data_IF_806638231488
#
_entry.id   IF_806638231488
#
_cell.length_a   1.000
_cell.length_b   1.000
_cell.length_c   1.000
_cell.angle_alpha   90.00
_cell.angle_beta   90.00
_cell.angle_gamma   90.00
#
_symmetry.space_group_name_H-M   'P 1'
#
loop_
_entity.id
_entity.type
_entity.pdbx_description
1 polymer ?
#
# COMPACT_ATOMS: atom_id res chain seq x y z
N UNK A 1 6.46 -12.26 8.33
CA UNK A 1 7.28 -13.32 8.24
C UNK A 1 7.40 -14.32 9.41
N UNK A 2 7.98 -15.43 9.93
CA UNK A 2 8.75 -15.79 10.98
C UNK A 2 10.09 -15.78 11.21
N UNK A 3 10.78 -15.41 11.99
CA UNK A 3 12.32 -14.92 12.16
C UNK A 3 12.98 -16.32 11.90
N UNK A 4 12.72 -17.70 11.75
CA UNK A 4 13.20 -18.66 11.57
C UNK A 4 13.62 -18.57 9.80
N UNK A 5 12.07 -18.55 9.47
CA UNK A 5 12.47 -18.91 7.77
C UNK A 5 13.80 -18.24 7.10
N UNK A 6 14.04 -16.97 8.22
CA UNK A 6 15.32 -15.67 7.41
C UNK A 6 16.66 -16.38 7.48
N UNK A 7 16.36 -17.80 8.27
CA UNK A 7 17.76 -18.40 8.30
C UNK A 7 18.05 -19.36 7.46
N UNK A 8 17.02 -19.42 6.47
CA UNK A 8 16.99 -20.22 4.86
C UNK A 8 17.09 -19.92 4.07
N UNK A 9 17.43 -20.52 2.80
CA UNK A 9 17.49 -20.12 1.39
C UNK A 9 16.66 -20.77 0.65
N UNK A 10 16.21 -22.00 0.93
CA UNK A 10 15.53 -22.96 0.57
C UNK A 10 15.21 -24.13 1.24
N UNK A 11 14.05 -24.76 0.73
CA UNK A 11 13.68 -25.98 1.33
C UNK A 11 14.32 -27.06 1.00
N UNK A 12 14.79 -27.22 -0.17
CA UNK A 12 15.92 -28.22 -0.89
C UNK A 12 15.15 -28.32 -2.69
N UNK A 13 16.11 -29.16 -2.96
CA UNK A 13 15.94 -29.74 -4.52
C UNK A 13 14.32 -30.09 -4.84
N UNK A 14 14.16 -30.11 -6.28
CA UNK A 14 12.92 -30.28 -6.87
C UNK A 14 12.18 -31.79 -6.36
N UNK A 15 13.25 -33.01 -6.18
CA UNK A 15 12.48 -34.12 -5.77
C UNK A 15 12.22 -34.01 -4.25
N UNK A 16 13.24 -33.25 -3.45
CA UNK A 16 12.80 -32.95 -1.80
C UNK A 16 11.52 -32.22 -1.73
N UNK A 17 11.42 -30.82 -2.04
CA UNK A 17 10.22 -30.41 -2.44
C UNK A 17 8.92 -31.30 -2.72
N UNK A 18 8.90 -32.07 -3.38
CA UNK A 18 7.59 -33.21 -3.86
C UNK A 18 7.54 -33.55 -2.87
N UNK A 19 8.88 -34.78 -2.47
CA UNK A 19 8.29 -35.47 -1.38
C UNK A 19 7.79 -34.84 0.18
N UNK A 20 8.23 -33.97 0.23
CA UNK A 20 7.42 -32.92 1.38
C UNK A 20 5.46 -32.84 1.31
N UNK A 21 5.67 -32.58 0.22
CA UNK A 21 4.39 -32.17 -0.62
C UNK A 21 3.57 -33.38 -0.53
N UNK A 22 4.11 -34.82 -0.92
CA UNK A 22 3.43 -36.17 -0.82
C UNK A 22 2.90 -36.46 0.50
N UNK A 23 3.79 -35.78 1.49
CA UNK A 23 3.94 -36.29 2.97
C UNK A 23 2.71 -35.38 3.29
N UNK A 24 2.81 -34.37 3.45
CA UNK A 24 2.03 -33.37 4.27
C UNK A 24 0.76 -32.63 3.53
N UNK A 25 0.70 -32.21 2.04
CA UNK A 25 0.04 -32.20 1.50
C UNK A 25 -1.66 -33.59 1.40
N UNK A 26 -1.33 -34.33 2.01
CA UNK A 26 -2.74 -35.48 2.24
C UNK A 26 -4.05 -35.05 2.77
N UNK A 27 -4.95 -35.62 2.24
CA UNK A 27 -5.87 -35.57 3.08
C UNK A 27 -6.12 -36.40 4.37
N UNK A 28 -5.04 -36.28 4.84
CA UNK A 28 -5.04 -36.82 6.07
C UNK A 28 -4.54 -36.31 7.03
N UNK A 29 -4.41 -36.38 8.51
CA UNK A 29 -4.28 -35.98 9.26
C UNK A 29 -2.61 -36.75 10.40
N UNK A 30 -1.77 -36.56 9.99
CA UNK A 30 -0.34 -37.18 10.09
C UNK A 30 0.78 -36.29 11.36
N UNK A 31 1.05 -37.52 12.11
CA UNK A 31 2.42 -36.81 12.73
C UNK A 31 3.61 -36.29 11.97
N UNK A 32 4.18 -34.95 12.78
CA UNK A 32 4.86 -34.21 12.32
C UNK A 32 6.18 -35.04 12.43
N UNK A 33 6.54 -36.08 13.26
CA UNK A 33 7.88 -36.35 13.66
C UNK A 33 7.76 -38.25 13.34
N UNK A 34 6.65 -38.76 12.58
CA UNK A 34 6.77 -40.30 11.87
C UNK A 34 7.07 -39.50 10.10
N UNK A 35 6.53 -38.38 9.70
CA UNK A 35 6.68 -37.47 8.54
C UNK A 35 8.39 -37.29 8.51
N UNK A 36 8.53 -36.51 9.32
CA UNK A 36 10.13 -36.17 9.56
C UNK A 36 11.26 -37.24 9.14
N UNK A 37 10.81 -38.56 9.94
CA UNK A 37 11.33 -39.83 9.62
C UNK A 37 11.29 -40.32 8.60
N UNK A 38 10.54 -39.89 8.01
CA UNK A 38 9.83 -41.08 6.46
C UNK A 38 10.65 -40.31 5.04
N UNK A 39 10.60 -38.82 5.73
CA UNK A 39 11.49 -38.00 4.95
C UNK A 39 13.04 -38.22 5.00
N UNK A 40 13.50 -38.68 5.66
CA UNK A 40 15.31 -38.62 6.49
C UNK A 40 15.96 -39.39 5.36
N UNK A 41 17.03 -39.23 5.02
CA UNK A 41 17.90 -39.78 4.51
C UNK A 41 17.78 -40.54 3.19
N UNK A 42 17.28 -40.29 2.17
CA UNK A 42 16.96 -40.68 0.78
C UNK A 42 18.14 -40.19 -0.07
N UNK A 43 18.80 -41.11 -0.84
CA UNK A 43 19.54 -40.70 -1.65
C UNK A 43 19.37 -39.78 -3.33
N UNK A 44 19.86 -39.03 -3.24
CA UNK A 44 19.38 -37.79 -4.62
C UNK A 44 18.26 -36.97 -3.72
N UNK A 45 18.29 -36.97 -2.62
CA UNK A 45 16.93 -35.93 -2.17
C UNK A 45 17.58 -34.92 -0.91
N UNK A 46 17.41 -33.76 -1.58
CA UNK A 46 17.46 -32.49 -0.92
C UNK A 46 16.72 -32.00 -0.25
N UNK A 47 16.91 -32.48 1.01
CA UNK A 47 15.04 -31.35 2.04
C UNK A 47 15.61 -31.11 3.41
N UNK A 48 15.46 -29.94 3.69
CA UNK A 48 15.31 -29.24 4.67
C UNK A 48 13.40 -29.07 5.53
N UNK A 49 13.57 -30.71 6.10
CA UNK A 49 12.31 -30.89 6.41
C UNK A 49 11.57 -29.36 7.02
N UNK A 50 12.68 -28.89 8.63
CA UNK A 50 12.01 -28.14 8.53
C UNK A 50 11.70 -26.66 8.47
N UNK A 51 12.32 -26.18 7.67
CA UNK A 51 12.27 -24.93 6.95
C UNK A 51 11.27 -25.48 5.97
N UNK A 52 10.55 -26.25 5.30
CA UNK A 52 9.51 -26.95 4.42
C UNK A 52 7.92 -26.67 5.30
N UNK A 53 8.22 -27.01 6.42
CA UNK A 53 7.49 -27.11 7.70
C UNK A 53 6.54 -26.04 7.73
N UNK A 54 7.91 -25.08 8.36
CA UNK A 54 7.60 -23.44 8.80
C UNK A 54 6.84 -22.72 7.48
N UNK A 55 7.79 -22.82 6.28
CA UNK A 55 7.27 -22.27 5.22
C UNK A 55 5.83 -22.68 4.85
N UNK A 56 5.40 -23.68 4.71
CA UNK A 56 3.87 -24.43 4.46
C UNK A 56 3.23 -23.80 5.33
N UNK A 57 2.99 -23.63 6.53
CA UNK A 57 2.31 -23.08 7.86
C UNK A 57 2.43 -21.92 7.71
N UNK A 58 3.05 -20.70 7.30
CA UNK A 58 3.44 -19.71 7.17
C UNK A 58 2.28 -18.71 6.00
N UNK A 59 2.49 -19.76 4.56
CA UNK A 59 1.47 -19.12 3.64
C UNK A 59 0.39 -20.00 3.94
N UNK A 60 -0.05 -20.88 4.94
CA UNK A 60 -1.45 -21.71 5.89
C UNK A 60 -1.71 -22.70 4.67
N UNK A 61 -0.95 -22.92 3.94
CA UNK A 61 -0.54 -25.02 2.54
C UNK A 61 -1.40 -25.58 4.04
N UNK A 62 -0.67 -25.47 5.10
CA UNK A 62 -0.62 -26.92 6.17
C UNK A 62 -1.31 -26.29 7.35
N UNK A 63 -1.54 -26.59 8.74
CA UNK A 63 -1.90 -26.06 9.46
C UNK A 63 -1.45 -27.33 10.62
N UNK A 64 -0.85 -26.83 11.58
CA UNK A 64 0.19 -27.86 12.56
C UNK A 64 -0.88 -27.66 14.39
N UNK A 65 -1.19 -28.51 14.72
CA UNK A 65 -1.96 -28.60 15.98
C UNK A 65 -1.52 -29.87 16.99
N UNK A 66 -1.34 -29.55 17.66
CA UNK A 66 -0.76 -31.09 18.78
C UNK A 66 0.55 -31.84 18.30
N UNK A 67 1.37 -31.15 17.43
CA UNK A 67 2.35 -32.20 16.42
C UNK A 67 1.59 -32.72 15.08
N UNK A 68 0.58 -32.29 14.99
CA UNK A 68 0.01 -33.07 13.95
C UNK A 68 -0.41 -32.07 12.71
N UNK A 69 -0.10 -32.59 11.29
CA UNK A 69 -0.12 -31.76 10.18
C UNK A 69 -1.30 -32.13 9.87
N UNK A 70 -2.15 -31.45 9.17
CA UNK A 70 -3.02 -31.18 7.98
C UNK A 70 -2.90 -30.14 6.95
N UNK A 71 -3.39 -30.68 5.80
CA UNK A 71 -3.35 -29.93 4.45
C UNK A 71 -4.61 -29.02 4.85
N UNK A 72 -4.93 -27.54 4.22
CA UNK A 72 -5.57 -26.94 4.02
C UNK A 72 -6.34 -26.71 2.86
N UNK A 73 -5.63 -25.77 1.78
CA UNK A 73 -6.41 -25.86 0.35
C UNK A 73 -6.18 -26.84 -0.90
N UNK A 74 -4.38 -27.14 -0.98
CA UNK A 74 -3.98 -28.05 -1.90
C UNK A 74 -3.54 -29.27 -1.50
N UNK A 75 -3.97 -30.24 -1.92
CA UNK A 75 -3.68 -31.89 -2.21
C UNK A 75 -2.75 -32.86 -3.06
N UNK A 76 -1.90 -32.73 -2.74
CA UNK A 76 -0.89 -33.50 -3.76
C UNK A 76 -1.91 -34.46 -4.76
N UNK A 77 -1.88 -34.64 -6.08
CA UNK A 77 -2.37 -35.02 -6.63
C UNK A 77 -0.77 -36.28 -7.44
N UNK A 78 -0.61 -37.29 -7.53
CA UNK A 78 -0.01 -38.35 -8.63
C UNK A 78 -0.80 -38.75 -9.76
N UNK A 79 -1.84 -38.31 -10.14
CA UNK A 79 -2.10 -38.58 -11.65
C UNK A 79 -2.28 -37.05 -12.65
N UNK A 80 -1.84 -35.99 -11.72
CA UNK A 80 -1.40 -34.89 -12.41
C UNK A 80 -0.45 -34.05 -11.62
N UNK A 81 0.76 -33.98 -11.32
CA UNK A 81 1.73 -33.94 -10.57
C UNK A 81 1.95 -32.06 -11.62
N UNK A 82 1.91 -32.09 -12.93
CA UNK A 82 2.34 -30.78 -13.44
C UNK A 82 0.88 -29.67 -12.89
N UNK A 83 -0.16 -30.32 -12.91
CA UNK A 83 -1.44 -29.54 -12.42
C UNK A 83 -1.03 -29.00 -10.71
N UNK A 84 -0.83 -30.18 -10.18
CA UNK A 84 -0.76 -29.82 -8.27
C UNK A 84 0.58 -28.91 -8.69
N UNK A 85 1.76 -29.00 -9.17
CA UNK A 85 2.90 -27.94 -9.07
C UNK A 85 2.40 -26.73 -9.75
N UNK A 86 1.44 -26.01 -10.68
CA UNK A 86 0.82 -25.21 -10.87
C UNK A 86 0.37 -24.56 -9.74
N UNK A 87 -0.46 -25.65 -9.26
CA UNK A 87 -1.37 -24.67 -8.38
C UNK A 87 -0.71 -24.46 -6.94
N UNK A 88 0.51 -24.86 -6.38
CA UNK A 88 1.76 -24.86 -5.43
C UNK A 88 2.08 -23.71 -6.07
N UNK A 89 2.59 -23.06 -7.04
CA UNK A 89 3.14 -22.05 -7.80
C UNK A 89 2.46 -20.87 -7.57
N UNK A 90 1.30 -21.16 -7.64
CA UNK A 90 0.28 -20.21 -8.08
C UNK A 90 -0.35 -19.53 -6.43
N UNK A 91 -0.73 -20.85 -5.61
CA UNK A 91 -0.68 -20.20 -3.91
C UNK A 91 0.25 -19.81 -3.53
N UNK A 92 1.45 -19.93 -3.61
CA UNK A 92 3.14 -19.35 -3.20
C UNK A 92 3.28 -17.82 -3.34
N UNK A 93 3.03 -17.73 -4.70
CA UNK A 93 3.11 -15.99 -5.62
C UNK A 93 1.93 -15.62 -4.98
N UNK A 94 0.65 -16.06 -4.65
CA UNK A 94 -0.35 -14.99 -4.38
C UNK A 94 -0.19 -14.71 -2.60
N UNK A 95 0.33 -15.53 -2.12
CA UNK A 95 0.61 -15.77 -0.37
C UNK A 95 1.78 -14.46 -0.60
N UNK A 96 3.12 -14.70 -1.01
CA UNK A 96 3.77 -13.67 -1.30
C UNK A 96 2.93 -11.73 -1.51
N UNK A 97 2.73 -12.01 -2.49
CA UNK A 97 1.59 -10.58 -2.69
C UNK A 97 1.08 -9.95 -1.64
N UNK A 98 0.06 -10.98 -1.28
CA UNK A 98 -0.95 -10.47 0.02
C UNK A 98 0.43 -10.17 0.95
N UNK A 99 1.30 -10.76 1.13
CA UNK A 99 2.27 -10.62 2.38
C UNK A 99 2.97 -9.37 2.16
N UNK A 100 2.98 -8.95 0.92
CA UNK A 100 3.75 -7.30 0.75
C UNK A 100 5.10 -7.87 0.20
N UNK A 101 5.51 -9.07 0.42
CA UNK A 101 6.62 -9.35 -0.03
C UNK A 101 7.49 -9.48 -1.49
N UNK A 102 6.79 -9.18 -2.23
CA UNK A 102 6.91 -8.78 -3.68
C UNK A 102 6.45 -7.11 -3.75
N UNK A 103 6.78 -6.31 -3.56
CA UNK A 103 6.74 -4.93 -4.66
C UNK A 103 6.37 -5.19 -5.91
N UNK A 104 4.56 -5.04 -6.63
CA UNK A 104 4.36 -5.61 -7.75
C UNK A 104 4.41 -4.52 -8.74
N UNK A 105 5.40 -3.17 -8.22
CA UNK A 105 5.15 -1.91 -8.73
C UNK A 105 6.21 -1.98 -9.65
N UNK A 106 7.38 -2.47 -9.88
CA UNK A 106 8.55 -2.99 -10.43
C UNK A 106 7.93 -4.08 -11.33
N UNK A 107 6.88 -4.72 -11.84
CA UNK A 107 5.98 -4.97 -12.89
C UNK A 107 5.97 -4.52 -14.36
N UNK A 108 6.79 -5.06 -15.22
CA UNK A 108 6.91 -4.77 -16.47
C UNK A 108 6.54 -5.44 -17.75
N UNK A 109 6.04 -5.32 -18.68
CA UNK A 109 5.59 -6.16 -20.06
C UNK A 109 7.05 -6.07 -20.80
N UNK A 110 7.79 -7.17 -21.18
CA UNK A 110 8.86 -6.74 -22.25
C UNK A 110 7.96 -7.19 -23.46
N UNK A 111 8.37 -6.57 -24.15
CA UNK A 111 7.78 -6.65 -25.47
C UNK A 111 8.85 -7.88 -26.18
N UNK A 112 9.88 -7.76 -26.90
CA UNK A 112 10.91 -8.38 -27.12
C UNK A 112 10.89 -10.14 -27.09
N UNK A 113 10.64 -10.21 -25.55
CA UNK A 113 10.41 -11.45 -24.75
C UNK A 113 9.12 -12.16 -24.68
N UNK A 114 8.08 -11.39 -24.85
CA UNK A 114 6.74 -11.30 -25.13
C UNK A 114 6.17 -12.09 -23.38
N UNK A 115 6.54 -11.35 -22.60
CA UNK A 115 6.53 -12.05 -21.24
C UNK A 115 6.84 -10.80 -20.06
N UNK A 116 6.16 -11.25 -19.03
CA UNK A 116 6.10 -10.09 -17.82
C UNK A 116 7.71 -10.07 -17.08
N UNK A 117 8.37 -9.23 -16.78
CA UNK A 117 9.61 -9.12 -15.83
C UNK A 117 9.30 -8.56 -14.54
N UNK A 118 10.36 -8.78 -13.59
CA UNK A 118 10.48 -8.17 -12.41
C UNK A 118 11.43 -8.08 -11.95
N UNK A 119 12.50 -7.43 -11.75
CA UNK A 119 13.50 -7.09 -10.74
C UNK A 119 13.90 -7.94 -9.64
N UNK A 120 15.01 -8.94 -9.23
CA UNK A 120 15.24 -9.28 -8.42
C UNK A 120 15.04 -8.62 -6.75
N UNK A 121 15.47 -7.09 -7.23
CA UNK A 121 15.47 -6.77 -5.75
C UNK A 121 14.05 -6.06 -5.15
N UNK A 122 12.88 -6.46 -6.28
CA UNK A 122 11.25 -6.22 -5.70
C UNK A 122 11.24 -7.58 -5.08
N UNK A 123 11.93 -8.25 -4.94
CA UNK A 123 11.08 -9.30 -3.78
C UNK A 123 12.34 -8.95 -2.55
N UNK A 124 11.58 -8.86 -1.08
CA UNK A 124 12.40 -8.97 -0.04
C UNK A 124 13.12 -10.06 0.03
N UNK A 125 14.34 -9.63 1.09
CA UNK A 125 15.20 -10.71 1.28
C UNK A 125 15.06 -11.84 2.22
N UNK A 126 13.66 -11.27 2.70
CA UNK A 126 13.18 -12.35 3.86
C UNK A 126 12.34 -13.80 2.98
N UNK A 127 11.73 -13.23 1.67
CA UNK A 127 10.77 -14.36 0.90
C UNK A 127 12.23 -15.46 0.33
N UNK A 128 13.70 -15.39 0.52
CA UNK A 128 13.83 -15.91 -0.43
C UNK A 128 13.76 -17.68 -0.56
N UNK A 129 13.23 -18.45 0.51
CA UNK A 129 12.79 -19.92 0.93
C UNK A 129 11.62 -19.77 -0.87
N UNK A 130 10.97 -18.96 -0.44
CA UNK A 130 9.47 -19.05 -1.32
C UNK A 130 10.04 -18.47 -2.71
N UNK A 131 10.88 -17.71 -3.14
CA UNK A 131 11.13 -17.48 -4.42
C UNK A 131 12.24 -18.63 -5.30
N UNK A 132 13.08 -19.14 -4.28
CA UNK A 132 13.81 -20.57 -4.65
C UNK A 132 12.70 -21.36 -5.30
N UNK A 133 11.73 -21.80 -4.53
CA UNK A 133 10.77 -22.30 -4.73
C UNK A 133 10.20 -22.47 -6.02
N UNK A 134 10.16 -21.42 -6.59
CA UNK A 134 9.00 -20.63 -7.57
C UNK A 134 10.19 -21.13 -8.70
N UNK A 135 11.63 -20.69 -8.55
CA UNK A 135 12.43 -20.58 -9.57
C UNK A 135 12.62 -22.34 -9.88
N UNK A 136 12.88 -23.37 -8.65
CA UNK A 136 12.66 -24.77 -8.73
C UNK A 136 12.19 -24.92 -9.37
N UNK A 137 10.55 -24.75 -9.42
CA UNK A 137 9.29 -25.46 -10.26
C UNK A 137 9.05 -24.36 -11.93
N UNK A 138 9.90 -23.65 -11.66
CA UNK A 138 9.81 -22.46 -13.12
C UNK A 138 8.63 -21.36 -13.15
N UNK A 139 8.18 -21.45 -12.45
CA UNK A 139 7.41 -20.01 -12.49
C UNK A 139 8.09 -18.89 -12.71
N UNK A 140 9.21 -18.60 -11.77
CA UNK A 140 10.22 -17.60 -12.08
C UNK A 140 10.88 -17.97 -12.57
N UNK A 141 11.52 -17.66 -13.97
CA UNK A 141 13.11 -17.69 -14.64
C UNK A 141 14.13 -17.12 -14.61
N UNK A 142 15.14 -16.63 -13.89
CA UNK A 142 16.43 -15.95 -13.96
C UNK A 142 16.68 -15.37 -14.99
N UNK A 143 16.72 -14.56 -15.00
CA UNK A 143 17.08 -13.50 -16.86
C UNK A 143 18.03 -12.24 -16.16
N UNK A 144 19.42 -12.40 -15.63
CA UNK A 144 20.40 -11.82 -15.53
C UNK A 144 19.81 -10.75 -13.82
N UNK A 145 19.64 -9.60 -13.78
CA UNK A 145 19.42 -9.20 -12.60
C UNK A 145 17.33 -9.25 -12.81
N UNK A 146 17.12 -9.55 -13.63
CA UNK A 146 15.40 -9.62 -13.74
C UNK A 146 14.59 -11.59 -13.49
N UNK A 147 13.62 -11.19 -13.09
CA UNK A 147 12.90 -12.67 -13.76
C UNK A 147 12.09 -12.65 -14.27
N UNK A 148 11.89 -13.39 -15.35
CA UNK A 148 10.93 -13.85 -16.23
C UNK A 148 9.84 -14.50 -15.60
N UNK A 149 8.53 -13.99 -15.67
CA UNK A 149 7.22 -15.06 -15.18
C UNK A 149 6.88 -15.87 -16.20
N UNK A 150 6.96 -16.93 -16.12
CA UNK A 150 6.31 -17.93 -17.05
C UNK A 150 5.08 -17.56 -17.28
N UNK A 151 4.54 -18.32 -18.99
CA UNK A 151 3.39 -17.59 -19.28
C UNK A 151 2.31 -18.60 -18.82
N UNK A 152 2.50 -19.52 -18.16
CA UNK A 152 1.81 -20.27 -17.48
C UNK A 152 0.92 -19.43 -16.44
N UNK A 153 2.03 -18.78 -15.87
CA UNK A 153 1.42 -18.06 -14.81
C UNK A 153 1.11 -16.64 -14.85
N UNK A 154 1.32 -15.91 -15.92
CA UNK A 154 0.76 -14.80 -15.92
C UNK A 154 -0.41 -14.39 -15.51
N UNK A 155 -1.44 -15.00 -16.58
CA UNK A 155 -2.77 -14.35 -16.70
C UNK A 155 -3.05 -14.49 -15.15
N UNK A 156 -3.19 -14.92 -14.30
CA UNK A 156 -3.37 -15.02 -12.73
C UNK A 156 -2.41 -13.72 -11.79
N UNK A 157 -1.11 -13.76 -12.15
CA UNK A 157 -0.53 -12.94 -11.56
C UNK A 157 -1.06 -11.76 -11.60
N UNK A 158 -0.89 -11.50 -13.40
CA UNK A 158 -1.52 -10.10 -13.92
C UNK A 158 -2.86 -9.68 -13.27
N UNK A 159 -3.33 -10.89 -13.02
CA UNK A 159 -4.74 -10.41 -12.20
C UNK A 159 -5.18 -9.65 -10.89
N UNK A 160 -3.93 -10.44 -10.07
CA UNK A 160 -3.59 -9.94 -8.86
C UNK A 160 -3.34 -9.10 -8.69
N UNK A 161 -2.09 -8.72 -9.63
CA UNK A 161 -1.57 -7.41 -9.45
C UNK A 161 -2.35 -6.08 -9.92
N UNK A 162 -3.26 -6.35 -11.31
CA UNK A 162 -4.00 -5.31 -11.42
C UNK A 162 -5.20 -4.97 -10.60
N UNK A 163 -5.65 -6.27 -9.73
CA UNK A 163 -6.23 -6.19 -8.20
C UNK A 163 -5.84 -5.13 -7.29
N UNK A 164 -4.81 -5.16 -6.88
CA UNK A 164 -4.02 -4.97 -5.81
C UNK A 164 -3.96 -3.51 -6.11
N UNK A 165 -3.09 -3.08 -7.49
CA UNK A 165 -3.07 -1.51 -8.09
C UNK A 165 -4.12 -0.97 -8.18
N UNK A 166 -5.92 -1.42 -8.40
CA UNK A 166 -7.29 -0.76 -8.44
C UNK A 166 -7.18 -0.39 -6.92
N UNK A 167 -7.43 -1.49 -5.54
CA UNK A 167 -6.86 -0.98 -4.20
C UNK A 167 -6.84 0.24 -4.14
N UNK A 168 -4.83 0.38 -4.10
CA UNK A 168 -4.33 1.36 -4.26
C UNK A 168 -4.80 2.35 -4.46
N UNK A 169 -5.22 2.64 -5.44
CA UNK A 169 -5.75 3.74 -6.22
C UNK A 169 -7.09 4.65 -5.63
N UNK A 170 -8.19 3.83 -5.27
CA UNK A 170 -9.45 3.71 -4.32
C UNK A 170 -8.77 4.44 -3.10
N UNK A 171 -7.96 3.46 -2.74
CA UNK A 171 -7.48 4.39 -1.16
C UNK A 171 -6.82 5.53 -1.46
N UNK A 172 -6.20 5.92 -2.56
CA UNK A 172 -5.21 7.24 -2.54
C UNK A 172 -6.79 8.85 -3.08
N UNK A 173 -7.72 7.87 -4.04
CA UNK A 173 -9.04 8.83 -4.24
C UNK A 173 -9.45 9.03 -3.26
N UNK A 174 -9.87 8.08 -2.20
CA UNK A 174 -10.61 7.98 -0.63
C UNK A 174 -9.96 9.21 0.14
N UNK A 175 -8.55 9.10 0.22
CA UNK A 175 -7.44 10.15 1.11
C UNK A 175 -7.70 11.25 0.18
N UNK A 176 -7.69 11.70 -0.70
CA UNK A 176 -7.60 12.91 -1.53
C UNK A 176 -9.11 13.68 -0.90
N UNK A 177 -9.76 12.94 -1.24
CA UNK A 177 -11.32 13.34 -1.39
C UNK A 177 -11.96 13.70 0.31
N UNK A 178 -11.05 12.98 1.58
CA UNK A 178 -11.17 13.80 2.63
C UNK A 178 -9.79 14.87 3.06
N UNK A 179 -9.48 14.72 2.68
CA UNK A 179 -7.82 16.00 3.18
C UNK A 179 -8.77 16.77 1.62
N UNK A 180 -9.93 17.02 0.77
CA UNK A 180 -10.23 17.85 0.00
C UNK A 180 -11.88 18.52 1.39
N UNK A 181 -12.55 18.10 1.86
CA UNK A 181 -13.33 17.98 2.46
C UNK A 181 -12.80 18.68 3.80
N UNK A 182 -11.71 18.43 4.60
CA UNK A 182 -11.20 18.99 5.69
C UNK A 182 -10.95 20.52 5.28
N UNK A 183 -10.46 20.64 3.60
CA UNK A 183 -9.90 21.84 3.22
C UNK A 183 -11.02 23.26 3.31
N UNK A 184 -12.09 22.77 2.50
CA UNK A 184 -13.52 23.12 2.69
C UNK A 184 -13.86 23.83 4.10
N UNK A 185 -14.10 23.09 5.08
CA UNK A 185 -14.65 23.10 5.91
C UNK A 185 -13.48 24.31 6.77
N UNK A 186 -12.44 23.98 6.27
CA UNK A 186 -11.63 25.30 7.15
C UNK A 186 -11.78 26.73 6.41
N UNK A 187 -12.18 26.76 5.12
CA UNK A 187 -12.30 27.86 4.32
C UNK A 187 -13.56 28.29 4.85
N UNK A 188 -14.78 27.35 4.89
CA UNK A 188 -15.70 27.82 5.32
C UNK A 188 -16.06 28.39 7.28
N UNK A 189 -15.08 27.68 7.97
CA UNK A 189 -14.63 28.28 9.11
C UNK A 189 -14.31 29.56 9.05
N UNK A 190 -12.90 30.12 8.84
CA UNK A 190 -12.42 31.23 7.88
C UNK A 190 -13.49 32.59 7.99
N UNK A 191 -14.33 31.70 6.47
CA UNK A 191 -15.39 32.73 6.18
C UNK A 191 -16.35 33.39 7.09
N UNK A 192 -16.61 32.76 7.82
CA UNK A 192 -17.87 32.74 9.68
C UNK A 192 -16.77 33.58 10.47
N UNK A 193 -15.72 33.07 10.58
CA UNK A 193 -14.89 34.35 11.77
C UNK A 193 -14.66 35.53 10.92
N UNK A 194 -14.33 35.73 9.22
CA UNK A 194 -14.13 37.39 8.80
C UNK A 194 -15.71 37.86 9.08
N UNK A 195 -16.29 37.58 8.88
CA UNK A 195 -17.61 37.98 8.53
C UNK A 195 -17.95 38.75 10.09
N UNK A 196 -17.88 38.01 11.40
CA UNK A 196 -17.97 38.33 12.84
C UNK A 196 -16.68 39.33 13.25
N UNK A 197 -15.12 39.09 13.15
CA UNK A 197 -14.75 39.90 13.46
C UNK A 197 -14.15 41.07 13.55
N UNK A 198 -14.91 42.23 12.70
CA UNK A 198 -15.12 43.28 12.76
C UNK A 198 -16.76 43.81 12.84
N UNK A 199 -17.26 45.02 13.37
CA UNK A 199 -18.54 45.15 13.22
C UNK A 199 -19.31 45.86 11.77
N UNK A 200 -18.51 44.84 11.16
CA UNK A 200 -19.24 44.70 9.44
C UNK A 200 -20.93 45.03 9.71
N UNK A 201 -21.10 45.96 8.54
CA UNK A 201 -22.80 45.98 8.28
C UNK A 201 -22.96 44.78 7.04
N UNK A 202 -24.36 44.18 7.12
CA UNK A 202 -24.77 43.32 6.30
C UNK A 202 -24.12 43.97 4.90
N UNK A 203 -24.05 44.80 4.23
CA UNK A 203 -23.67 45.37 2.93
C UNK A 203 -22.25 44.72 2.63
N UNK A 204 -21.45 44.99 3.51
CA UNK A 204 -19.70 44.72 3.80
C UNK A 204 -19.33 43.11 4.12
N UNK A 205 -20.47 42.84 4.99
CA UNK A 205 -20.17 41.14 5.40
C UNK A 205 -20.72 40.35 3.73
N UNK A 206 -21.12 41.19 2.75
CA UNK A 206 -21.36 40.37 1.49
C UNK A 206 -20.26 40.56 0.61
N UNK A 207 -19.62 41.30 0.70
CA UNK A 207 -18.22 42.00 0.04
C UNK A 207 -17.15 40.65 0.60
N UNK A 208 -17.60 39.65 1.64
CA UNK A 208 -16.58 38.26 1.98
C UNK A 208 -17.05 37.22 1.20
N UNK A 209 -15.69 36.94 0.36
CA UNK A 209 -15.99 35.67 -0.36
C UNK A 209 -14.98 34.95 -0.66
N UNK A 210 -15.92 33.45 -0.77
CA UNK A 210 -15.35 32.50 -1.17
C UNK A 210 -14.83 32.81 -2.58
N UNK A 211 -13.30 32.39 -2.63
CA UNK A 211 -12.52 33.13 -4.12
C UNK A 211 -12.38 31.82 -4.81
N UNK A 212 -12.08 30.48 -4.35
CA UNK A 212 -11.72 29.52 -4.68
C UNK A 212 -12.33 28.78 -5.29
N UNK A 213 -13.36 28.88 -4.88
CA UNK A 213 -14.74 28.16 -5.41
C UNK A 213 -14.87 28.54 -7.26
N UNK A 214 -14.48 29.76 -7.18
CA UNK A 214 -15.00 30.45 -8.50
C UNK A 214 -13.79 30.62 -9.21
N UNK A 215 -12.72 30.77 -9.18
CA UNK A 215 -11.16 30.98 -9.69
C UNK A 215 -10.16 30.28 -9.05
N UNK A 216 -9.84 29.09 -8.94
CA UNK A 216 -8.69 28.62 -8.14
C UNK A 216 -7.14 29.02 -8.96
N UNK A 217 -7.14 29.84 -10.00
CA UNK A 217 -6.03 30.51 -10.36
C UNK A 217 -5.66 31.56 -9.74
N UNK A 218 -7.01 32.63 -8.65
CA UNK A 218 -6.51 33.51 -8.00
C UNK A 218 -5.23 33.85 -7.00
N UNK A 219 -4.75 32.50 -6.38
CA UNK A 219 -3.98 31.79 -5.61
C UNK A 219 -4.21 32.77 -4.15
N UNK A 220 -5.20 32.92 -3.77
CA UNK A 220 -5.95 32.94 -2.56
C UNK A 220 -7.10 32.57 -2.45
N UNK A 221 -7.51 31.66 -1.19
CA UNK A 221 -8.98 31.42 -0.46
C UNK A 221 -10.72 32.44 -0.24
N UNK A 222 -10.14 33.01 -0.12
CA UNK A 222 -11.09 34.36 0.61
C UNK A 222 -10.42 35.62 0.41
N UNK A 223 -11.38 36.60 -0.39
CA UNK A 223 -11.50 37.82 -0.54
C UNK A 223 -12.61 38.43 0.92
N UNK A 224 -11.62 39.11 2.17
CA UNK A 224 -12.24 39.86 3.16
C UNK A 224 -11.86 41.37 2.90
N UNK A 225 -12.60 41.92 4.01
CA UNK A 225 -12.13 43.29 4.08
C UNK A 225 -11.57 43.82 5.54
N UNK A 226 -10.26 44.48 5.71
CA UNK A 226 -9.54 45.08 6.46
C UNK A 226 -10.45 45.66 7.99
N UNK A 227 -10.96 46.42 8.02
CA UNK A 227 -11.84 47.22 8.88
C UNK A 227 -13.12 47.81 8.58
N UNK A 228 -13.94 47.88 8.88
CA UNK A 228 -15.28 48.70 8.95
C UNK A 228 -15.34 50.04 8.16
N UNK A 229 -13.91 50.69 8.46
CA UNK A 229 -13.45 52.27 7.92
C UNK A 229 -13.22 52.00 6.49
N UNK A 230 -11.91 51.61 6.42
CA UNK A 230 -10.48 51.83 5.49
C UNK A 230 -11.37 50.91 4.19
N UNK A 231 -12.37 49.81 4.46
CA UNK A 231 -12.41 49.13 3.58
C UNK A 231 -11.63 48.05 2.85
N UNK A 232 -10.33 48.33 2.86
CA UNK A 232 -8.79 47.65 2.72
C UNK A 232 -9.47 46.04 2.32
N UNK A 233 -9.09 45.67 1.07
CA UNK A 233 -8.51 44.25 1.02
C UNK A 233 -7.85 43.41 1.60
N UNK A 234 -8.90 42.19 2.28
CA UNK A 234 -7.39 41.10 2.87
C UNK A 234 -7.50 40.24 1.71
N UNK A 235 -6.60 39.44 1.36
CA UNK A 235 -6.15 38.22 0.57
C UNK A 235 -5.91 37.45 1.85
N UNK A 236 -6.81 36.15 1.71
CA UNK A 236 -6.97 35.33 2.46
C UNK A 236 -6.29 33.77 1.95
N UNK A 237 -5.31 33.40 2.60
CA UNK A 237 -5.23 31.54 2.30
C UNK A 237 -5.37 30.97 3.06
N UNK A 238 -5.95 29.75 3.44
CA UNK A 238 -6.59 29.11 4.21
C UNK A 238 -5.75 27.63 4.36
N UNK A 239 -4.96 26.95 5.18
CA UNK A 239 -4.29 26.12 5.41
C UNK A 239 -4.83 25.26 6.43
N UNK A 240 -5.73 24.12 6.15
CA UNK A 240 -6.01 23.35 7.27
C UNK A 240 -5.42 21.97 7.60
N UNK A 241 -4.67 21.96 8.49
CA UNK A 241 -4.14 20.82 9.27
C UNK A 241 -5.11 19.89 10.35
N UNK A 242 -4.37 18.89 11.09
CA UNK A 242 -4.77 17.95 11.79
C UNK A 242 -3.37 17.43 12.66
N UNK A 243 -3.45 17.64 13.66
CA UNK A 243 -2.25 17.29 14.45
C UNK A 243 -0.70 18.03 14.22
N UNK A 244 0.34 17.79 14.05
CA UNK A 244 1.42 18.89 13.54
C UNK A 244 0.76 19.67 12.51
N UNK A 245 1.68 20.48 12.74
CA UNK A 245 1.26 22.24 11.67
C UNK A 245 2.08 21.50 10.65
N UNK A 246 1.64 21.28 9.28
CA UNK A 246 2.74 21.13 8.35
C UNK A 246 1.59 21.45 6.87
N UNK A 247 2.04 22.13 6.02
CA UNK A 247 1.37 22.79 4.91
C UNK A 247 2.36 23.07 3.43
N UNK A 248 1.76 22.90 2.49
CA UNK A 248 2.55 23.44 1.52
C UNK A 248 2.02 24.52 0.44
N UNK A 249 2.82 25.04 -0.14
CA UNK A 249 2.80 26.46 -0.80
C UNK A 249 2.47 25.98 -2.19
N UNK A 250 1.47 26.35 -3.10
CA UNK A 250 1.78 26.24 -4.60
C UNK A 250 2.49 27.56 -5.35
N UNK A 251 3.08 27.63 -6.01
CA UNK A 251 3.76 28.71 -7.08
C UNK A 251 3.16 29.91 -7.38
N UNK A 252 2.00 29.34 -7.68
CA UNK A 252 0.50 30.52 -7.57
C UNK A 252 0.28 31.35 -6.37
N UNK A 253 0.29 30.56 -5.56
CA UNK A 253 0.05 31.45 -3.63
C UNK A 253 1.02 31.98 -3.76
N UNK A 254 2.54 31.69 -3.97
CA UNK A 254 4.02 32.42 -3.57
C UNK A 254 3.83 33.42 -4.20
N UNK A 255 3.49 33.52 -5.74
CA UNK A 255 3.25 34.60 -6.18
C UNK A 255 2.30 35.21 -6.06
N UNK A 256 1.27 35.24 -5.48
CA UNK A 256 -0.26 36.05 -5.09
C UNK A 256 -0.06 36.68 -3.43
N UNK A 257 0.83 35.91 -2.73
CA UNK A 257 1.36 36.84 -1.84
C UNK A 257 2.55 37.42 -1.83
N UNK A 258 3.78 37.71 -2.68
CA UNK A 258 4.33 38.74 -2.95
C UNK A 258 3.61 39.84 -3.70
N UNK A 259 2.83 39.64 -4.60
CA UNK A 259 2.30 41.25 -5.30
C UNK A 259 1.61 41.05 -4.19
N UNK A 260 0.84 41.24 -3.14
CA UNK A 260 -0.44 42.03 -2.52
C UNK A 260 0.82 42.02 -1.48
N UNK A 261 1.55 41.75 -0.64
CA UNK A 261 2.39 42.16 0.27
C UNK A 261 1.74 42.06 1.91
N UNK A 262 1.57 43.18 2.16
CA UNK A 262 1.10 43.35 3.42
C UNK A 262 -0.94 43.17 3.84
N UNK A 263 -1.28 43.09 2.36
CA UNK A 263 -2.47 42.58 2.30
C UNK A 263 -3.16 41.16 2.27
N UNK A 264 -1.99 40.30 1.98
CA UNK A 264 -2.04 38.93 2.03
C UNK A 264 -1.62 38.10 3.29
N UNK A 265 -2.91 36.89 3.95
CA UNK A 265 -3.11 36.53 5.24
C UNK A 265 -2.88 35.22 4.68
N UNK A 266 -2.07 34.72 5.85
CA UNK A 266 -2.25 32.79 5.63
C UNK A 266 -2.45 32.40 7.18
N UNK A 267 -4.20 31.64 7.14
CA UNK A 267 -4.99 31.39 8.21
C UNK A 267 -4.61 30.35 8.45
N UNK A 268 -3.88 29.44 9.32
CA UNK A 268 -3.58 28.28 9.57
C UNK A 268 -5.21 27.49 10.36
N UNK A 269 -6.00 26.95 10.40
CA UNK A 269 -7.03 26.29 10.62
C UNK A 269 -6.90 24.51 11.16
N UNK A 270 -6.25 24.79 12.56
CA UNK A 270 -6.73 23.48 13.07
C UNK A 270 -8.00 22.42 13.49
N UNK A 271 -8.35 21.19 12.38
CA UNK A 271 -9.47 20.69 12.37
C UNK A 271 -9.83 20.16 13.37
N UNK A 272 -8.55 19.69 14.14
CA UNK A 272 -9.05 19.00 15.22
C UNK A 272 -9.86 19.52 16.27
N UNK A 273 -9.95 20.52 16.65
CA UNK A 273 -10.51 21.99 17.18
C UNK A 273 -11.99 22.71 16.45
N UNK A 274 -11.98 22.54 15.35
CA UNK A 274 -13.19 22.73 14.99
C UNK A 274 -14.49 21.89 15.13
N UNK A 275 -14.42 20.80 15.37
CA UNK A 275 -14.85 19.70 15.96
C UNK A 275 -15.37 19.82 17.66
N UNK A 276 -14.41 20.38 17.91
CA UNK A 276 -14.94 20.15 19.44
C UNK A 276 -15.02 22.01 20.08
N UNK A 277 -16.35 22.59 20.16
CA UNK A 277 -16.87 24.03 20.11
C UNK A 277 -15.53 25.12 20.98
N UNK A 278 -15.31 25.98 20.26
CA UNK A 278 -15.16 27.71 21.02
C UNK A 278 -13.49 27.53 21.49
N UNK A 279 -12.83 28.09 20.67
CA UNK A 279 -11.73 29.29 20.52
C UNK A 279 -10.71 28.70 19.09
N UNK A 280 -10.96 28.81 17.93
CA UNK A 280 -10.08 28.86 16.89
C UNK A 280 -9.16 30.22 17.22
N UNK A 281 -7.73 29.88 17.66
CA UNK A 281 -6.84 31.05 17.13
C UNK A 281 -6.10 30.40 16.12
N UNK A 282 -6.55 31.69 15.36
CA UNK A 282 -5.86 31.95 13.82
C UNK A 282 -4.76 32.54 14.37
N UNK A 283 -3.60 32.08 13.95
CA UNK A 283 -1.97 33.03 13.87
C UNK A 283 -1.87 33.42 12.61
N UNK A 284 -2.30 34.91 12.71
CA UNK A 284 -1.50 35.83 12.04
C UNK A 284 0.36 35.66 11.67
N UNK A 285 0.39 35.30 10.56
CA UNK A 285 1.60 35.50 10.60
C UNK A 285 1.93 36.29 9.12
N UNK A 286 3.26 37.59 9.90
CA UNK A 286 3.50 38.60 8.52
C UNK A 286 4.62 38.13 7.51
#
# INVERSE_FOLDING_TARGET
>A
MRKELKRYSSIGNRAGILLLCRKVLTGNIEDLSSIGASCSFINGIDLNFKCGIIAFEEIKLISIVDNKCQAKDILYSHEDENLFIAQLCRFCMNALIDMDLINIEYLKYNEIKNAFQIPMYAFSMECSVYRNLLITFGALIPDGTLFTINECFESEFSKRVAHKRKISQEQLLAQLEKERIIGEKGEEFVISYEKKRCPFTLQQQSKIKQISVIDASAGFDILSLDDEISQTKRYIEVKTYSGNVHFYWSSNEIEAAQLRAEKYFLYLVDYSQTVSYTHLRAHETV
#
